data_IF_242973861466
#
_entry.id   IF_242973861466
#
_cell.length_a   1.000
_cell.length_b   1.000
_cell.length_c   1.000
_cell.angle_alpha   90.00
_cell.angle_beta   90.00
_cell.angle_gamma   90.00
#
_symmetry.space_group_name_H-M   'P 1'
#
loop_
_entity.id
_entity.type
_entity.pdbx_description
1 polymer ?
2 non-polymer ?
3 water ?
#
# COMPACT_ATOMS: atom_id res chain seq x y z
N UNK A 1 -10.71 -26.06 10.16
CA UNK A 1 -11.32 -24.81 10.70
C UNK A 1 -10.30 -24.06 11.53
N UNK A 2 -9.03 -24.42 11.41
CA UNK A 2 -7.98 -23.73 12.17
C UNK A 2 -8.05 -22.25 11.78
N UNK A 3 -7.56 -21.38 12.64
CA UNK A 3 -7.61 -19.95 12.38
C UNK A 3 -6.26 -19.29 12.63
N UNK A 4 -5.84 -18.42 11.73
CA UNK A 4 -4.57 -17.69 11.89
C UNK A 4 -4.81 -16.48 12.80
N UNK A 5 -3.78 -16.06 13.53
CA UNK A 5 -3.90 -14.88 14.41
C UNK A 5 -3.26 -13.63 13.74
N UNK A 6 -2.83 -13.78 12.50
CA UNK A 6 -2.18 -12.68 11.76
C UNK A 6 -3.02 -11.42 11.65
N UNK A 7 -4.29 -11.56 11.30
CA UNK A 7 -5.14 -10.36 11.19
C UNK A 7 -5.32 -9.74 12.59
N UNK A 8 -5.47 -10.57 13.61
CA UNK A 8 -5.58 -10.07 14.97
C UNK A 8 -4.32 -9.30 15.35
N UNK A 9 -3.16 -9.85 15.02
CA UNK A 9 -1.90 -9.19 15.34
C UNK A 9 -1.76 -7.85 14.63
N UNK A 10 -2.20 -7.78 13.38
CA UNK A 10 -2.12 -6.51 12.67
C UNK A 10 -3.12 -5.53 13.27
N UNK A 11 -4.26 -6.04 13.70
CA UNK A 11 -5.27 -5.18 14.31
C UNK A 11 -4.71 -4.52 15.57
N UNK A 12 -4.00 -5.28 16.40
CA UNK A 12 -3.45 -4.65 17.60
C UNK A 12 -2.40 -3.58 17.28
N UNK A 13 -1.86 -3.58 16.07
CA UNK A 13 -0.89 -2.54 15.72
C UNK A 13 -1.66 -1.38 15.12
N UNK A 14 -2.98 -1.56 14.98
CA UNK A 14 -3.82 -0.52 14.39
C UNK A 14 -3.63 -0.43 12.88
N UNK A 15 -3.21 -1.54 12.26
CA UNK A 15 -2.94 -1.55 10.81
C UNK A 15 -4.06 -2.05 9.91
N UNK A 16 -5.20 -2.42 10.47
CA UNK A 16 -6.31 -2.90 9.64
C UNK A 16 -7.49 -1.93 9.69
N UNK A 17 -7.71 -1.17 8.60
CA UNK A 17 -8.82 -0.25 8.57
C UNK A 17 -10.10 -1.00 8.21
N UNK A 18 -10.03 -1.77 7.12
CA UNK A 18 -11.17 -2.56 6.65
C UNK A 18 -10.67 -3.92 6.16
N UNK A 19 -11.51 -4.95 6.30
CA UNK A 19 -11.14 -6.30 5.86
C UNK A 19 -12.41 -7.10 5.55
N UNK A 20 -12.38 -7.83 4.44
CA UNK A 20 -13.50 -8.65 4.00
C UNK A 20 -13.53 -10.02 4.71
N UNK A 21 -14.70 -10.40 5.20
CA UNK A 21 -14.89 -11.70 5.85
C UNK A 21 -13.65 -12.11 6.66
N UNK A 22 -13.34 -11.33 7.69
CA UNK A 22 -12.17 -11.58 8.52
C UNK A 22 -12.07 -13.01 9.04
N UNK A 23 -13.18 -13.58 9.49
CA UNK A 23 -13.17 -14.93 10.03
C UNK A 23 -12.72 -15.90 8.94
N UNK A 24 -13.33 -15.79 7.76
CA UNK A 24 -12.99 -16.64 6.64
C UNK A 24 -11.54 -16.44 6.17
N UNK A 25 -11.08 -15.19 6.17
CA UNK A 25 -9.71 -14.89 5.77
C UNK A 25 -8.75 -15.54 6.76
N UNK A 26 -8.99 -15.34 8.06
CA UNK A 26 -8.12 -15.94 9.06
C UNK A 26 -8.03 -17.46 8.92
N UNK A 27 -9.14 -18.10 8.54
CA UNK A 27 -9.14 -19.55 8.35
C UNK A 27 -8.31 -19.92 7.13
N UNK A 28 -8.46 -19.14 6.05
CA UNK A 28 -7.69 -19.40 4.85
C UNK A 28 -6.20 -19.21 5.13
N UNK A 29 -5.86 -18.21 5.95
CA UNK A 29 -4.46 -17.97 6.23
C UNK A 29 -3.85 -19.14 7.01
N UNK A 30 -4.69 -19.84 7.79
CA UNK A 30 -4.19 -20.97 8.57
C UNK A 30 -3.91 -22.21 7.72
N UNK A 31 -4.56 -22.30 6.56
CA UNK A 31 -4.37 -23.44 5.65
C UNK A 31 -2.93 -23.60 5.17
N UNK A 32 -2.24 -22.48 4.98
CA UNK A 32 -0.87 -22.55 4.52
C UNK A 32 -0.47 -21.21 3.93
N UNK A 33 0.78 -21.05 3.47
CA UNK A 33 1.17 -19.76 2.88
C UNK A 33 0.30 -19.42 1.68
N UNK A 34 -0.09 -18.16 1.55
CA UNK A 34 -0.85 -17.72 0.37
C UNK A 34 -0.05 -16.66 -0.38
N UNK A 35 -0.43 -16.44 -1.63
CA UNK A 35 0.16 -15.38 -2.44
C UNK A 35 -0.82 -14.20 -2.22
N UNK A 36 -0.27 -13.01 -1.99
CA UNK A 36 -1.09 -11.83 -1.80
C UNK A 36 -0.43 -10.73 -2.64
N UNK A 37 -1.12 -9.61 -2.83
CA UNK A 37 -0.54 -8.53 -3.61
C UNK A 37 -0.79 -7.16 -2.99
N UNK A 38 0.14 -6.25 -3.25
CA UNK A 38 -0.05 -4.85 -2.87
C UNK A 38 0.47 -4.13 -4.11
N UNK A 39 -0.23 -3.08 -4.54
CA UNK A 39 0.24 -2.37 -5.71
C UNK A 39 0.57 -0.90 -5.49
N UNK A 40 1.43 -0.39 -6.37
CA UNK A 40 1.87 1.01 -6.32
C UNK A 40 1.87 1.59 -7.73
N UNK A 41 1.32 2.79 -7.91
CA UNK A 41 1.32 3.42 -9.25
C UNK A 41 2.51 4.36 -9.41
N UNK A 42 3.10 4.40 -10.61
CA UNK A 42 4.24 5.27 -10.90
C UNK A 42 3.77 6.71 -11.15
N UNK A 43 3.45 7.37 -10.05
CA UNK A 43 2.99 8.77 -10.06
C UNK A 43 4.20 9.72 -10.01
N UNK A 44 5.35 9.16 -9.67
CA UNK A 44 6.61 9.88 -9.58
C UNK A 44 7.72 8.86 -9.79
N UNK A 45 8.97 9.30 -9.82
CA UNK A 45 10.09 8.39 -10.03
C UNK A 45 10.54 7.71 -8.72
N UNK A 46 9.72 7.86 -7.69
CA UNK A 46 10.01 7.29 -6.38
C UNK A 46 8.73 7.21 -5.57
N UNK A 47 8.72 6.35 -4.57
CA UNK A 47 7.59 6.28 -3.66
C UNK A 47 7.98 7.27 -2.54
N UNK A 48 7.03 7.60 -1.67
CA UNK A 48 7.32 8.47 -0.54
C UNK A 48 6.68 7.90 0.72
N UNK A 49 6.80 8.60 1.84
CA UNK A 49 6.29 8.09 3.10
C UNK A 49 4.82 7.69 3.10
N UNK A 50 4.04 8.29 2.21
CA UNK A 50 2.63 7.95 2.16
C UNK A 50 2.40 6.51 1.71
N UNK A 51 3.40 5.91 1.05
CA UNK A 51 3.28 4.54 0.55
C UNK A 51 3.96 3.51 1.45
N UNK A 52 4.66 3.96 2.48
CA UNK A 52 5.41 3.06 3.33
C UNK A 52 4.63 2.07 4.20
N UNK A 53 3.49 2.48 4.77
CA UNK A 53 2.75 1.54 5.61
C UNK A 53 2.28 0.33 4.79
N UNK A 54 1.65 0.55 3.63
CA UNK A 54 1.21 -0.63 2.86
C UNK A 54 2.42 -1.50 2.46
N UNK A 55 3.52 -0.86 2.06
CA UNK A 55 4.74 -1.60 1.67
C UNK A 55 5.25 -2.45 2.84
N UNK A 56 5.34 -1.87 4.04
CA UNK A 56 5.82 -2.65 5.17
C UNK A 56 4.80 -3.72 5.54
N UNK A 57 3.52 -3.45 5.32
CA UNK A 57 2.53 -4.46 5.65
C UNK A 57 2.69 -5.70 4.74
N UNK A 58 3.12 -5.48 3.51
CA UNK A 58 3.36 -6.58 2.58
C UNK A 58 4.50 -7.43 3.19
N UNK A 59 5.52 -6.75 3.71
CA UNK A 59 6.64 -7.43 4.36
C UNK A 59 6.18 -8.16 5.65
N UNK A 60 5.20 -7.60 6.36
CA UNK A 60 4.69 -8.26 7.57
C UNK A 60 4.04 -9.58 7.16
N UNK A 61 3.36 -9.60 6.02
CA UNK A 61 2.75 -10.85 5.56
C UNK A 61 3.83 -11.85 5.15
N UNK A 62 4.88 -11.38 4.50
CA UNK A 62 5.93 -12.34 4.12
C UNK A 62 6.59 -12.93 5.37
N UNK A 63 6.78 -12.10 6.39
CA UNK A 63 7.39 -12.60 7.62
C UNK A 63 6.57 -13.68 8.27
N UNK A 64 5.25 -13.65 8.05
CA UNK A 64 4.37 -14.68 8.59
C UNK A 64 4.34 -15.89 7.65
N UNK A 65 5.19 -15.88 6.62
CA UNK A 65 5.27 -17.02 5.72
C UNK A 65 4.55 -16.96 4.38
N UNK A 66 3.82 -15.88 4.16
CA UNK A 66 3.06 -15.71 2.92
C UNK A 66 3.93 -15.18 1.80
N UNK A 67 3.45 -15.29 0.56
CA UNK A 67 4.21 -14.87 -0.62
C UNK A 67 3.71 -13.55 -1.15
N UNK A 68 4.57 -12.51 -1.11
CA UNK A 68 4.19 -11.16 -1.60
C UNK A 68 4.40 -10.89 -3.08
N UNK A 69 3.38 -10.33 -3.73
CA UNK A 69 3.49 -9.95 -5.14
C UNK A 69 3.52 -8.43 -5.08
N UNK A 70 4.63 -7.84 -5.53
CA UNK A 70 4.78 -6.40 -5.52
C UNK A 70 4.45 -5.88 -6.90
N UNK A 71 3.25 -5.35 -7.03
CA UNK A 71 2.77 -4.84 -8.30
C UNK A 71 3.05 -3.37 -8.52
N UNK A 72 3.63 -3.05 -9.69
CA UNK A 72 3.88 -1.65 -10.07
C UNK A 72 2.94 -1.38 -11.29
N UNK A 73 2.13 -0.31 -11.19
CA UNK A 73 1.14 0.00 -12.21
C UNK A 73 1.57 0.64 -13.52
N UNK A 74 2.30 -0.11 -14.34
CA UNK A 74 2.76 0.46 -15.59
C UNK A 74 1.62 0.95 -16.47
N UNK A 75 0.46 0.33 -16.31
CA UNK A 75 -0.73 0.70 -17.09
C UNK A 75 -1.63 1.63 -16.30
N UNK A 76 -1.92 1.29 -15.05
CA UNK A 76 -2.80 2.13 -14.23
C UNK A 76 -2.21 3.52 -13.99
N UNK A 77 -0.89 3.62 -13.99
CA UNK A 77 -0.25 4.91 -13.79
C UNK A 77 -0.40 5.79 -15.03
N UNK A 78 -0.93 5.24 -16.12
CA UNK A 78 -1.16 6.01 -17.33
C UNK A 78 -2.62 6.49 -17.38
N UNK A 79 -3.38 6.10 -16.37
CA UNK A 79 -4.80 6.42 -16.28
C UNK A 79 -5.08 7.36 -15.10
N UNK A 80 -4.65 6.95 -13.90
CA UNK A 80 -4.81 7.78 -12.70
C UNK A 80 -5.96 7.32 -11.80
N UNK A 81 -5.64 7.02 -10.53
CA UNK A 81 -6.63 6.57 -9.57
C UNK A 81 -7.32 7.81 -8.97
N UNK A 82 -8.63 7.97 -9.20
CA UNK A 82 -9.36 9.13 -8.66
C UNK A 82 -9.88 8.94 -7.22
N UNK A 83 -9.66 7.76 -6.64
CA UNK A 83 -10.17 7.47 -5.30
C UNK A 83 -9.85 8.51 -4.26
N UNK A 84 -10.93 9.13 -3.77
CA UNK A 84 -10.87 10.17 -2.76
C UNK A 84 -9.94 11.35 -3.11
N UNK A 85 -9.78 11.62 -4.40
CA UNK A 85 -8.96 12.75 -4.88
C UNK A 85 -9.91 13.88 -5.27
N UNK A 86 -9.51 15.12 -5.04
CA UNK A 86 -10.38 16.24 -5.36
C UNK A 86 -10.39 16.60 -6.83
N UNK A 87 -9.27 16.36 -7.52
CA UNK A 87 -9.18 16.71 -8.93
C UNK A 87 -8.42 15.68 -9.79
N UNK A 88 -8.58 15.76 -11.11
CA UNK A 88 -7.92 14.82 -12.01
C UNK A 88 -6.42 14.74 -11.72
N UNK A 89 -5.84 13.54 -11.88
CA UNK A 89 -4.41 13.34 -11.69
C UNK A 89 -3.73 13.79 -12.98
N UNK A 90 -2.47 14.23 -12.87
CA UNK A 90 -1.75 14.64 -14.07
C UNK A 90 -1.51 13.44 -14.98
N UNK A 91 -1.71 13.60 -16.28
CA UNK A 91 -1.46 12.49 -17.21
C UNK A 91 -0.01 12.57 -17.65
N UNK A 92 0.75 11.52 -17.39
CA UNK A 92 2.15 11.49 -17.80
C UNK A 92 2.27 10.69 -19.09
N UNK A 93 3.38 10.87 -19.81
CA UNK A 93 3.56 10.18 -21.08
C UNK A 93 3.97 8.73 -20.90
N UNK A 94 3.68 7.92 -21.93
CA UNK A 94 4.05 6.51 -21.91
C UNK A 94 5.57 6.36 -21.62
N UNK A 95 6.39 7.13 -22.33
CA UNK A 95 7.85 7.03 -22.15
C UNK A 95 8.32 7.29 -20.72
N UNK A 96 7.79 8.33 -20.11
CA UNK A 96 8.18 8.66 -18.75
C UNK A 96 7.69 7.65 -17.71
N UNK A 97 6.45 7.20 -17.85
CA UNK A 97 5.92 6.23 -16.87
C UNK A 97 6.72 4.93 -16.94
N UNK A 98 7.08 4.48 -18.15
CA UNK A 98 7.82 3.23 -18.24
C UNK A 98 9.16 3.36 -17.52
N UNK A 99 9.76 4.54 -17.58
CA UNK A 99 11.04 4.75 -16.90
C UNK A 99 10.81 4.73 -15.39
N UNK A 100 9.76 5.41 -14.93
CA UNK A 100 9.47 5.43 -13.49
C UNK A 100 9.15 4.05 -12.94
N UNK A 101 8.46 3.24 -13.74
CA UNK A 101 8.13 1.89 -13.32
C UNK A 101 9.38 1.14 -12.87
N UNK A 102 10.42 1.19 -13.71
CA UNK A 102 11.66 0.49 -13.42
C UNK A 102 12.29 1.03 -12.15
N UNK A 103 12.22 2.34 -11.94
CA UNK A 103 12.81 2.91 -10.75
C UNK A 103 12.06 2.45 -9.49
N UNK A 104 10.72 2.47 -9.55
CA UNK A 104 9.96 2.04 -8.38
C UNK A 104 10.15 0.55 -8.10
N UNK A 105 10.15 -0.28 -9.16
CA UNK A 105 10.36 -1.72 -8.96
C UNK A 105 11.69 -1.92 -8.21
N UNK A 106 12.72 -1.22 -8.63
CA UNK A 106 14.03 -1.34 -7.98
C UNK A 106 14.06 -0.84 -6.55
N UNK A 107 13.26 0.19 -6.27
CA UNK A 107 13.20 0.75 -4.93
C UNK A 107 12.45 -0.16 -3.96
N UNK A 108 11.46 -0.86 -4.48
CA UNK A 108 10.63 -1.76 -3.69
C UNK A 108 11.36 -3.06 -3.32
N UNK A 109 12.13 -3.59 -4.26
CA UNK A 109 12.84 -4.86 -4.07
C UNK A 109 13.56 -5.10 -2.75
N UNK A 110 14.42 -4.16 -2.30
CA UNK A 110 15.14 -4.35 -1.03
C UNK A 110 14.26 -4.55 0.19
N UNK A 111 12.99 -4.16 0.10
CA UNK A 111 12.10 -4.29 1.23
C UNK A 111 11.56 -5.70 1.44
N UNK A 112 11.62 -6.51 0.38
CA UNK A 112 11.10 -7.88 0.42
C UNK A 112 12.20 -8.91 0.14
N UNK A 113 11.94 -10.17 0.49
CA UNK A 113 12.95 -11.21 0.24
C UNK A 113 12.56 -11.95 -1.04
N UNK A 114 13.43 -11.90 -2.04
CA UNK A 114 13.21 -12.57 -3.32
C UNK A 114 13.97 -13.89 -3.37
N UNK A 115 14.60 -14.25 -2.26
CA UNK A 115 15.38 -15.47 -2.19
C UNK A 115 15.21 -16.23 -0.85
N UNK A 116 13.97 -16.61 -0.54
CA UNK A 116 13.68 -17.34 0.68
C UNK A 116 12.75 -18.54 0.41
N UNK A 117 13.01 -19.27 -0.66
CA UNK A 117 12.17 -20.43 -0.93
C UNK A 117 10.84 -20.12 -1.58
N UNK A 118 9.85 -20.98 -1.37
CA UNK A 118 8.55 -20.80 -2.02
C UNK A 118 7.76 -19.53 -1.69
N UNK A 119 8.05 -18.84 -0.59
CA UNK A 119 7.32 -17.59 -0.34
C UNK A 119 8.17 -16.38 -0.77
N UNK A 120 9.12 -16.62 -1.69
CA UNK A 120 9.95 -15.57 -2.26
C UNK A 120 9.05 -14.57 -3.00
N UNK A 121 9.40 -13.29 -2.91
CA UNK A 121 8.63 -12.23 -3.55
C UNK A 121 8.65 -12.32 -5.06
N UNK A 122 7.63 -11.73 -5.68
CA UNK A 122 7.53 -11.70 -7.13
C UNK A 122 7.12 -10.30 -7.58
N UNK A 123 7.77 -9.76 -8.61
CA UNK A 123 7.43 -8.42 -9.12
C UNK A 123 6.43 -8.56 -10.27
N UNK A 124 5.44 -7.67 -10.29
CA UNK A 124 4.46 -7.71 -11.37
C UNK A 124 4.26 -6.32 -11.94
N UNK A 125 3.79 -6.24 -13.18
CA UNK A 125 3.55 -4.94 -13.82
C UNK A 125 2.27 -5.12 -14.65
N UNK A 126 1.21 -4.37 -14.33
CA UNK A 126 -0.03 -4.56 -15.09
C UNK A 126 0.05 -4.10 -16.55
N UNK A 127 1.18 -3.48 -16.94
CA UNK A 127 1.33 -3.11 -18.35
C UNK A 127 1.45 -4.41 -19.15
N UNK A 128 1.86 -5.50 -18.48
CA UNK A 128 1.99 -6.80 -19.16
C UNK A 128 0.69 -7.18 -19.83
N UNK A 129 -0.42 -7.04 -19.11
CA UNK A 129 -1.71 -7.42 -19.69
C UNK A 129 -2.58 -6.31 -20.28
N UNK A 130 -2.29 -5.05 -19.95
CA UNK A 130 -3.09 -3.94 -20.51
C UNK A 130 -2.37 -3.18 -21.62
N UNK A 131 -1.04 -3.27 -21.60
CA UNK A 131 -0.22 -2.56 -22.57
C UNK A 131 -0.61 -2.75 -24.02
N UNK A 132 -1.02 -3.95 -24.39
CA UNK A 132 -1.42 -4.21 -25.77
C UNK A 132 -2.85 -4.77 -25.87
N UNK A 133 -3.64 -4.63 -24.81
CA UNK A 133 -5.02 -5.12 -24.87
C UNK A 133 -5.87 -4.19 -25.76
N UNK A 134 -6.58 -4.72 -26.75
CA UNK A 134 -7.42 -3.89 -27.64
C UNK A 134 -8.63 -3.35 -26.85
N UNK A 135 -9.11 -2.16 -27.21
CA UNK A 135 -10.22 -1.53 -26.50
C UNK A 135 -11.53 -2.34 -26.53
N UNK A 136 -11.87 -2.93 -27.67
CA UNK A 136 -13.12 -3.69 -27.76
C UNK A 136 -13.08 -4.92 -26.84
N UNK A 137 -11.91 -5.54 -26.72
CA UNK A 137 -11.76 -6.71 -25.86
C UNK A 137 -11.97 -6.27 -24.41
N UNK A 138 -11.40 -5.12 -24.04
CA UNK A 138 -11.54 -4.58 -22.70
C UNK A 138 -13.03 -4.29 -22.40
N UNK A 139 -13.67 -3.52 -23.27
CA UNK A 139 -15.06 -3.13 -23.06
C UNK A 139 -16.02 -4.30 -22.96
N UNK A 140 -15.80 -5.33 -23.77
CA UNK A 140 -16.65 -6.52 -23.77
C UNK A 140 -16.35 -7.53 -22.65
N UNK A 141 -15.14 -8.08 -22.68
CA UNK A 141 -14.73 -9.11 -21.75
C UNK A 141 -14.56 -8.70 -20.30
N UNK A 142 -14.28 -7.43 -20.06
CA UNK A 142 -14.16 -6.97 -18.68
C UNK A 142 -15.33 -6.05 -18.40
N UNK A 143 -15.56 -5.11 -19.33
CA UNK A 143 -16.63 -4.14 -19.15
C UNK A 143 -18.04 -4.65 -18.92
N UNK A 144 -18.40 -5.81 -19.49
CA UNK A 144 -19.79 -6.27 -19.31
C UNK A 144 -20.11 -6.70 -17.88
N UNK A 145 -19.08 -6.80 -17.05
CA UNK A 145 -19.26 -7.23 -15.66
C UNK A 145 -19.43 -6.08 -14.67
N UNK A 146 -19.48 -4.86 -15.19
CA UNK A 146 -19.61 -3.69 -14.32
C UNK A 146 -20.89 -2.93 -14.61
N UNK A 147 -21.58 -2.56 -13.55
CA UNK A 147 -22.82 -1.80 -13.64
C UNK A 147 -22.47 -0.35 -13.37
N UNK A 148 -22.85 0.56 -14.25
CA UNK A 148 -22.53 1.98 -14.04
C UNK A 148 -23.27 2.52 -12.82
N UNK A 149 -24.49 2.02 -12.64
CA UNK A 149 -25.32 2.39 -11.50
C UNK A 149 -24.52 2.10 -10.22
N UNK A 150 -23.84 0.95 -10.17
CA UNK A 150 -23.04 0.61 -9.00
C UNK A 150 -21.76 1.44 -8.91
N UNK A 151 -21.12 1.64 -10.06
CA UNK A 151 -19.88 2.41 -10.10
C UNK A 151 -20.03 3.84 -9.60
N UNK A 152 -21.13 4.50 -9.94
CA UNK A 152 -21.28 5.89 -9.51
C UNK A 152 -21.66 6.00 -8.03
N UNK A 153 -21.92 4.86 -7.41
CA UNK A 153 -22.25 4.81 -5.98
C UNK A 153 -21.06 4.51 -5.08
N UNK A 154 -19.93 4.16 -5.67
CA UNK A 154 -18.73 3.87 -4.88
C UNK A 154 -18.35 5.15 -4.13
N UNK A 155 -18.11 5.03 -2.83
CA UNK A 155 -17.75 6.18 -2.02
C UNK A 155 -16.51 6.92 -2.56
N UNK A 156 -15.55 6.20 -3.12
CA UNK A 156 -14.32 6.82 -3.61
C UNK A 156 -14.48 7.88 -4.69
N UNK A 157 -15.59 7.82 -5.43
CA UNK A 157 -15.82 8.81 -6.49
C UNK A 157 -17.09 9.64 -6.28
N UNK A 158 -17.77 9.37 -5.17
CA UNK A 158 -19.01 10.06 -4.81
C UNK A 158 -18.93 11.59 -4.87
N UNK A 159 -17.94 12.18 -4.21
CA UNK A 159 -17.80 13.64 -4.20
C UNK A 159 -17.55 14.21 -5.61
N UNK A 160 -16.82 13.47 -6.44
CA UNK A 160 -16.51 13.94 -7.77
C UNK A 160 -17.76 14.04 -8.65
N UNK A 161 -18.71 13.16 -8.39
CA UNK A 161 -19.96 13.12 -9.14
C UNK A 161 -21.09 13.92 -8.50
N UNK A 162 -20.94 14.30 -7.24
CA UNK A 162 -22.01 15.01 -6.56
C UNK A 162 -21.75 16.48 -6.28
N UNK A 163 -20.50 16.85 -6.12
CA UNK A 163 -20.16 18.23 -5.85
C UNK A 163 -20.01 19.05 -7.14
N UNK A 164 -20.79 20.12 -7.22
CA UNK A 164 -20.79 21.01 -8.38
C UNK A 164 -19.41 21.55 -8.73
N UNK A 165 -18.52 21.63 -7.75
CA UNK A 165 -17.17 22.14 -7.98
C UNK A 165 -16.19 21.04 -8.43
N UNK A 166 -16.71 19.84 -8.69
CA UNK A 166 -15.86 18.74 -9.12
C UNK A 166 -16.50 17.99 -10.28
N UNK A 167 -15.71 17.11 -10.89
CA UNK A 167 -16.16 16.30 -12.00
C UNK A 167 -15.13 15.21 -12.23
N UNK A 168 -15.48 14.15 -12.96
CA UNK A 168 -14.52 13.08 -13.22
C UNK A 168 -14.53 12.68 -14.70
N UNK A 169 -13.34 12.53 -15.28
CA UNK A 169 -13.19 12.13 -16.68
C UNK A 169 -13.57 10.67 -16.87
N UNK A 170 -13.97 10.30 -18.08
CA UNK A 170 -14.27 8.89 -18.34
C UNK A 170 -12.96 8.10 -18.09
N UNK A 171 -11.82 8.74 -18.36
CA UNK A 171 -10.51 8.15 -18.16
C UNK A 171 -10.35 7.60 -16.73
N UNK A 172 -10.53 8.48 -15.74
CA UNK A 172 -10.35 8.06 -14.36
C UNK A 172 -11.50 7.20 -13.86
N UNK A 173 -12.67 7.39 -14.44
CA UNK A 173 -13.84 6.59 -14.07
C UNK A 173 -13.60 5.13 -14.42
N UNK A 174 -12.79 4.89 -15.45
CA UNK A 174 -12.50 3.52 -15.87
C UNK A 174 -11.41 2.82 -15.02
N UNK A 175 -10.67 3.58 -14.22
CA UNK A 175 -9.59 3.02 -13.42
C UNK A 175 -9.99 1.82 -12.56
N UNK A 176 -11.14 1.93 -11.90
CA UNK A 176 -11.64 0.87 -11.04
C UNK A 176 -11.68 -0.48 -11.78
N UNK A 177 -11.96 -0.45 -13.09
CA UNK A 177 -12.01 -1.70 -13.89
C UNK A 177 -10.64 -2.30 -14.11
N UNK A 178 -9.64 -1.46 -14.35
CA UNK A 178 -8.27 -1.92 -14.55
C UNK A 178 -7.75 -2.61 -13.29
N UNK A 179 -7.85 -1.92 -12.14
CA UNK A 179 -7.37 -2.52 -10.89
C UNK A 179 -8.22 -3.76 -10.54
N UNK A 180 -9.49 -3.73 -10.91
CA UNK A 180 -10.34 -4.88 -10.63
C UNK A 180 -9.84 -6.10 -11.41
N UNK A 181 -9.47 -5.88 -12.66
CA UNK A 181 -9.00 -6.98 -13.49
C UNK A 181 -7.62 -7.45 -13.03
N UNK A 182 -6.84 -6.53 -12.47
CA UNK A 182 -5.50 -6.89 -11.97
C UNK A 182 -5.63 -8.01 -10.96
N UNK A 183 -6.62 -7.89 -10.07
CA UNK A 183 -6.81 -8.92 -9.04
C UNK A 183 -7.14 -10.26 -9.71
N UNK A 184 -8.07 -10.24 -10.64
CA UNK A 184 -8.48 -11.46 -11.34
C UNK A 184 -7.32 -12.09 -12.09
N UNK A 185 -6.51 -11.27 -12.75
CA UNK A 185 -5.36 -11.79 -13.48
C UNK A 185 -4.33 -12.44 -12.55
N UNK A 186 -4.00 -11.75 -11.45
CA UNK A 186 -3.02 -12.29 -10.52
C UNK A 186 -3.55 -13.52 -9.80
N UNK A 187 -4.87 -13.60 -9.64
CA UNK A 187 -5.46 -14.76 -8.99
C UNK A 187 -5.25 -15.95 -9.94
N UNK A 188 -5.55 -15.76 -11.21
CA UNK A 188 -5.42 -16.83 -12.21
C UNK A 188 -3.99 -17.32 -12.44
N UNK A 189 -3.05 -16.40 -12.53
CA UNK A 189 -1.68 -16.82 -12.82
C UNK A 189 -0.82 -17.19 -11.62
N UNK A 190 -1.00 -16.49 -10.50
CA UNK A 190 -0.19 -16.76 -9.31
C UNK A 190 -0.94 -17.31 -8.09
N UNK A 191 -2.25 -17.47 -8.21
CA UNK A 191 -3.01 -17.96 -7.08
C UNK A 191 -3.19 -16.90 -6.00
N UNK A 192 -3.08 -15.63 -6.38
CA UNK A 192 -3.28 -14.55 -5.41
C UNK A 192 -4.73 -14.58 -4.90
N UNK A 193 -4.90 -14.62 -3.58
CA UNK A 193 -6.24 -14.66 -3.01
C UNK A 193 -6.45 -13.53 -2.00
N UNK A 194 -5.51 -12.60 -1.94
CA UNK A 194 -5.65 -11.47 -1.02
C UNK A 194 -4.97 -10.23 -1.62
N UNK A 195 -5.65 -9.10 -1.54
CA UNK A 195 -5.07 -7.86 -2.00
C UNK A 195 -5.11 -6.91 -0.81
N UNK A 196 -3.97 -6.32 -0.47
CA UNK A 196 -3.98 -5.33 0.60
C UNK A 196 -3.68 -3.99 -0.06
N UNK A 197 -4.19 -2.90 0.52
CA UNK A 197 -3.95 -1.61 -0.11
C UNK A 197 -4.13 -0.41 0.81
N UNK A 198 -3.88 0.79 0.26
CA UNK A 198 -3.99 2.03 1.01
C UNK A 198 -5.41 2.25 1.50
N UNK A 199 -5.58 3.23 2.39
CA UNK A 199 -6.89 3.50 2.99
C UNK A 199 -7.96 3.93 2.00
N UNK A 200 -7.54 4.44 0.84
CA UNK A 200 -8.50 4.89 -0.17
C UNK A 200 -8.80 3.82 -1.23
N UNK A 201 -8.39 2.59 -0.97
CA UNK A 201 -8.55 1.52 -1.94
C UNK A 201 -9.67 0.50 -1.78
N UNK A 202 -10.50 0.64 -0.75
CA UNK A 202 -11.55 -0.36 -0.52
C UNK A 202 -12.37 -0.70 -1.77
N UNK A 203 -12.92 0.32 -2.42
CA UNK A 203 -13.74 0.09 -3.61
C UNK A 203 -13.02 -0.57 -4.78
N UNK A 204 -11.78 -0.19 -5.02
CA UNK A 204 -10.98 -0.79 -6.09
C UNK A 204 -10.75 -2.27 -5.73
N UNK A 205 -10.43 -2.54 -4.47
CA UNK A 205 -10.19 -3.90 -4.03
C UNK A 205 -11.47 -4.76 -4.11
N UNK A 206 -12.60 -4.24 -3.63
CA UNK A 206 -13.84 -5.01 -3.70
C UNK A 206 -14.28 -5.27 -5.15
N UNK A 207 -13.93 -4.37 -6.07
CA UNK A 207 -14.29 -4.58 -7.48
C UNK A 207 -13.46 -5.77 -7.99
N UNK A 208 -12.24 -5.91 -7.46
CA UNK A 208 -11.39 -7.03 -7.87
C UNK A 208 -11.92 -8.34 -7.32
N UNK A 209 -12.42 -8.30 -6.09
CA UNK A 209 -12.98 -9.49 -5.45
C UNK A 209 -14.21 -9.97 -6.25
N UNK A 210 -15.08 -9.02 -6.60
CA UNK A 210 -16.29 -9.38 -7.35
C UNK A 210 -15.95 -9.85 -8.77
N UNK A 211 -15.02 -9.18 -9.43
CA UNK A 211 -14.67 -9.59 -10.78
C UNK A 211 -13.96 -10.96 -10.81
N UNK A 212 -13.17 -11.26 -9.78
CA UNK A 212 -12.50 -12.55 -9.70
C UNK A 212 -13.56 -13.63 -9.53
N UNK A 213 -14.63 -13.32 -8.81
CA UNK A 213 -15.71 -14.30 -8.65
C UNK A 213 -16.43 -14.49 -9.98
N UNK A 214 -16.78 -13.38 -10.63
CA UNK A 214 -17.48 -13.42 -11.91
C UNK A 214 -16.67 -14.08 -13.02
N UNK A 215 -15.36 -13.85 -13.05
CA UNK A 215 -14.53 -14.43 -14.10
C UNK A 215 -14.01 -15.84 -13.86
N UNK A 216 -13.54 -16.09 -12.64
CA UNK A 216 -12.93 -17.37 -12.35
C UNK A 216 -13.60 -18.22 -11.28
N UNK A 217 -14.70 -17.71 -10.72
CA UNK A 217 -15.44 -18.40 -9.66
C UNK A 217 -14.60 -18.77 -8.43
N UNK A 218 -13.64 -17.91 -8.07
CA UNK A 218 -12.79 -18.11 -6.90
C UNK A 218 -13.09 -17.03 -5.86
N UNK A 219 -13.18 -17.40 -4.59
CA UNK A 219 -13.41 -16.42 -3.53
C UNK A 219 -12.05 -15.85 -3.10
N UNK A 220 -11.88 -14.52 -3.21
CA UNK A 220 -10.63 -13.88 -2.77
C UNK A 220 -10.96 -12.79 -1.74
N UNK A 221 -9.93 -12.22 -1.12
CA UNK A 221 -10.14 -11.26 -0.03
C UNK A 221 -9.42 -9.93 -0.16
N UNK A 222 -9.80 -8.98 0.69
CA UNK A 222 -9.18 -7.67 0.65
C UNK A 222 -9.00 -7.06 2.02
N UNK A 223 -8.00 -6.21 2.14
CA UNK A 223 -7.73 -5.54 3.41
C UNK A 223 -7.08 -4.20 3.13
N UNK A 224 -7.47 -3.17 3.88
CA UNK A 224 -6.85 -1.87 3.72
C UNK A 224 -6.21 -1.43 5.02
N UNK A 225 -5.12 -0.68 4.90
CA UNK A 225 -4.44 -0.14 6.08
C UNK A 225 -5.07 1.23 6.29
N UNK A 226 -4.93 1.79 7.50
CA UNK A 226 -5.51 3.09 7.79
C UNK A 226 -4.79 4.31 7.25
N UNK A 227 -5.57 5.39 7.14
CA UNK A 227 -5.03 6.68 6.75
C UNK A 227 -4.18 7.02 7.97
N UNK A 228 -2.92 7.38 7.75
CA UNK A 228 -2.05 7.70 8.87
C UNK A 228 -2.30 9.15 9.27
N UNK A 229 -2.71 9.36 10.51
CA UNK A 229 -3.02 10.69 10.98
C UNK A 229 -2.04 11.20 12.05
N UNK A 230 -2.01 12.52 12.19
CA UNK A 230 -1.17 13.17 13.19
C UNK A 230 -2.12 13.86 14.14
N UNK A 231 -1.76 13.86 15.42
CA UNK A 231 -2.60 14.48 16.46
C UNK A 231 -3.00 15.92 16.13
N UNK A 232 -2.07 16.69 15.54
CA UNK A 232 -2.32 18.09 15.21
C UNK A 232 -3.19 18.29 13.97
N UNK A 233 -3.72 17.20 13.44
CA UNK A 233 -4.58 17.27 12.27
C UNK A 233 -3.94 17.52 10.91
N UNK A 234 -2.64 17.75 10.84
CA UNK A 234 -2.01 17.98 9.54
C UNK A 234 -1.74 16.68 8.82
N UNK A 235 -1.45 16.78 7.52
CA UNK A 235 -1.22 15.59 6.70
C UNK A 235 0.13 14.93 6.99
N UNK A 236 0.08 13.64 7.27
CA UNK A 236 1.30 12.91 7.55
C UNK A 236 2.16 12.77 6.29
N UNK A 237 3.47 12.98 6.44
CA UNK A 237 4.38 12.84 5.31
C UNK A 237 4.46 14.07 4.43
N UNK A 238 3.79 15.13 4.85
CA UNK A 238 3.78 16.39 4.12
C UNK A 238 4.64 17.38 4.89
N UNK A 239 5.60 17.99 4.21
CA UNK A 239 6.49 18.98 4.84
C UNK A 239 6.46 20.26 4.00
N UNK A 240 7.06 21.33 4.51
CA UNK A 240 7.09 22.58 3.78
C UNK A 240 7.72 22.33 2.41
N UNK A 241 8.74 21.48 2.38
CA UNK A 241 9.43 21.17 1.14
C UNK A 241 8.79 20.07 0.27
N UNK A 242 7.60 19.62 0.64
CA UNK A 242 6.93 18.59 -0.13
C UNK A 242 6.96 17.22 0.51
N UNK A 243 7.03 16.17 -0.32
CA UNK A 243 7.02 14.81 0.20
C UNK A 243 8.36 14.40 0.80
N UNK A 244 8.34 13.29 1.54
CA UNK A 244 9.56 12.73 2.12
C UNK A 244 9.78 11.48 1.26
N UNK A 245 10.71 11.56 0.33
CA UNK A 245 10.92 10.46 -0.59
C UNK A 245 11.69 9.27 -0.04
N UNK A 246 11.48 8.10 -0.62
CA UNK A 246 12.22 6.90 -0.19
C UNK A 246 13.53 6.79 -0.95
N UNK A 247 13.67 7.59 -2.01
CA UNK A 247 14.88 7.62 -2.84
C UNK A 247 15.90 8.51 -2.11
N UNK A 248 17.07 7.96 -1.72
CA UNK A 248 18.06 8.79 -1.01
C UNK A 248 18.61 9.97 -1.82
N UNK A 249 18.45 9.91 -3.13
CA UNK A 249 18.91 11.01 -3.98
C UNK A 249 17.92 12.16 -3.97
N UNK A 250 16.68 11.88 -3.55
CA UNK A 250 15.64 12.90 -3.48
C UNK A 250 15.52 13.49 -2.08
N UNK A 251 15.59 12.61 -1.09
CA UNK A 251 15.53 12.96 0.34
C UNK A 251 16.66 12.15 0.97
N UNK A 252 17.72 12.82 1.38
CA UNK A 252 18.87 12.13 1.94
C UNK A 252 18.57 11.32 3.18
N UNK A 253 19.38 10.29 3.47
CA UNK A 253 19.12 9.49 4.67
C UNK A 253 19.21 10.39 5.90
N UNK A 254 20.05 11.43 5.85
CA UNK A 254 20.19 12.33 6.99
C UNK A 254 18.88 13.08 7.22
N UNK A 255 18.32 13.61 6.14
CA UNK A 255 17.07 14.35 6.20
C UNK A 255 15.91 13.44 6.63
N UNK A 256 15.97 12.18 6.17
CA UNK A 256 14.94 11.19 6.50
C UNK A 256 14.95 10.91 8.01
N UNK A 257 16.14 10.74 8.58
CA UNK A 257 16.26 10.51 10.02
C UNK A 257 15.74 11.74 10.79
N UNK A 258 16.04 12.93 10.27
CA UNK A 258 15.59 14.17 10.92
C UNK A 258 14.06 14.23 10.95
N UNK A 259 13.41 13.77 9.88
CA UNK A 259 11.95 13.79 9.81
C UNK A 259 11.35 12.98 10.96
N UNK A 260 11.90 11.80 11.20
CA UNK A 260 11.40 10.95 12.27
C UNK A 260 11.71 11.47 13.68
N UNK A 261 12.89 12.05 13.87
CA UNK A 261 13.24 12.61 15.18
C UNK A 261 12.23 13.67 15.59
N UNK A 262 11.71 14.38 14.60
CA UNK A 262 10.76 15.46 14.84
C UNK A 262 9.34 15.01 15.19
N UNK A 263 9.11 13.71 15.22
CA UNK A 263 7.79 13.17 15.52
C UNK A 263 7.22 13.66 16.85
N UNK A 264 5.94 14.04 16.83
CA UNK A 264 5.25 14.53 18.03
C UNK A 264 5.08 13.44 19.06
N UNK A 265 5.19 13.80 20.34
CA UNK A 265 5.02 12.85 21.44
C UNK A 265 3.67 12.11 21.29
N UNK A 266 2.65 12.84 20.85
CA UNK A 266 1.31 12.27 20.70
C UNK A 266 1.22 11.19 19.61
N UNK A 267 2.15 11.25 18.65
CA UNK A 267 2.13 10.32 17.50
C UNK A 267 3.15 9.19 17.53
N UNK A 268 4.26 9.43 18.22
CA UNK A 268 5.37 8.50 18.23
C UNK A 268 5.14 7.05 18.58
N UNK A 269 4.29 6.77 19.57
CA UNK A 269 4.07 5.36 19.94
C UNK A 269 3.18 4.68 18.91
N UNK A 270 2.24 5.42 18.32
CA UNK A 270 1.38 4.86 17.28
C UNK A 270 2.25 4.62 16.06
N UNK A 271 3.15 5.56 15.77
CA UNK A 271 4.04 5.43 14.62
C UNK A 271 5.02 4.26 14.75
N UNK A 272 5.46 3.97 15.97
CA UNK A 272 6.33 2.80 16.16
C UNK A 272 5.55 1.55 15.74
N UNK A 273 4.25 1.51 16.05
CA UNK A 273 3.46 0.33 15.65
C UNK A 273 3.27 0.23 14.13
N UNK A 274 3.00 1.37 13.49
CA UNK A 274 2.79 1.39 12.05
C UNK A 274 4.05 1.17 11.22
N UNK A 275 5.14 1.79 11.65
CA UNK A 275 6.36 1.76 10.86
C UNK A 275 7.53 0.88 11.23
N UNK A 276 7.45 0.11 12.33
CA UNK A 276 8.61 -0.72 12.70
C UNK A 276 8.16 -2.14 12.96
N UNK A 277 9.13 -3.02 13.18
CA UNK A 277 8.85 -4.43 13.48
C UNK A 277 9.08 -4.77 14.94
N UNK A 278 9.15 -3.73 15.78
CA UNK A 278 9.29 -3.94 17.21
C UNK A 278 7.99 -4.58 17.67
N UNK A 279 8.06 -5.47 18.66
CA UNK A 279 6.85 -6.12 19.14
C UNK A 279 5.98 -5.13 19.91
N UNK A 280 4.68 -5.43 19.96
CA UNK A 280 3.76 -4.57 20.70
C UNK A 280 4.17 -4.46 22.17
N UNK A 281 4.70 -5.57 22.71
CA UNK A 281 5.13 -5.59 24.11
C UNK A 281 6.27 -4.61 24.32
N UNK A 282 7.23 -4.63 23.40
CA UNK A 282 8.36 -3.72 23.55
C UNK A 282 7.96 -2.26 23.38
N UNK A 283 7.05 -1.99 22.46
CA UNK A 283 6.60 -0.62 22.24
C UNK A 283 5.80 -0.15 23.45
N UNK A 284 4.94 -1.01 23.98
CA UNK A 284 4.17 -0.63 25.16
C UNK A 284 5.08 -0.33 26.35
N UNK A 285 6.15 -1.11 26.50
CA UNK A 285 7.10 -0.92 27.60
C UNK A 285 7.89 0.38 27.41
N UNK A 286 8.16 0.70 26.16
CA UNK A 286 8.88 1.93 25.85
C UNK A 286 7.97 3.11 26.19
N UNK A 287 6.67 3.02 25.89
CA UNK A 287 5.81 4.15 26.22
C UNK A 287 5.77 4.35 27.74
N UNK A 288 5.66 3.25 28.48
CA UNK A 288 5.62 3.30 29.95
C UNK A 288 6.95 3.86 30.47
N UNK A 289 8.06 3.40 29.90
CA UNK A 289 9.39 3.88 30.30
C UNK A 289 9.49 5.39 30.11
N UNK A 290 9.04 5.90 28.96
CA UNK A 290 9.13 7.35 28.70
C UNK A 290 8.23 8.13 29.64
N UNK A 291 7.12 7.52 30.03
CA UNK A 291 6.16 8.17 30.89
C UNK A 291 6.76 8.47 32.28
N UNK A 292 7.52 7.52 32.80
CA UNK A 292 8.10 7.67 34.13
C UNK A 292 9.60 7.92 34.21
N UNK A 293 10.23 8.28 33.10
CA UNK A 293 11.68 8.49 33.15
C UNK A 293 12.18 9.84 33.63
N UNK A 294 11.42 10.89 33.36
CA UNK A 294 11.89 12.21 33.74
C UNK A 294 12.97 12.68 32.76
N UNK A 295 13.18 11.91 31.69
CA UNK A 295 14.18 12.26 30.68
C UNK A 295 13.47 12.57 29.36
N UNK A 296 14.23 12.95 28.33
CA UNK A 296 13.59 13.18 27.03
C UNK A 296 13.08 11.79 26.59
N UNK A 297 11.99 11.73 25.83
CA UNK A 297 11.51 10.40 25.40
C UNK A 297 12.50 9.72 24.47
N UNK A 298 12.66 8.41 24.61
CA UNK A 298 13.58 7.66 23.75
C UNK A 298 12.89 7.26 22.47
N UNK A 299 11.57 7.26 22.52
CA UNK A 299 10.75 6.84 21.39
C UNK A 299 11.10 7.51 20.06
N UNK A 300 11.30 8.83 20.04
CA UNK A 300 11.60 9.46 18.76
C UNK A 300 12.88 8.94 18.12
N UNK A 301 13.99 8.80 18.87
CA UNK A 301 15.16 8.31 18.17
C UNK A 301 15.13 6.80 17.94
N UNK A 302 14.31 6.08 18.69
CA UNK A 302 14.20 4.64 18.43
C UNK A 302 13.45 4.51 17.09
N UNK A 303 12.39 5.29 16.92
CA UNK A 303 11.60 5.29 15.69
C UNK A 303 12.47 5.70 14.49
N UNK A 304 13.23 6.77 14.66
CA UNK A 304 14.08 7.26 13.58
C UNK A 304 15.11 6.21 13.18
N UNK A 305 15.70 5.56 14.17
CA UNK A 305 16.70 4.53 13.89
C UNK A 305 16.09 3.32 13.16
N UNK A 306 14.95 2.86 13.67
CA UNK A 306 14.26 1.71 13.11
C UNK A 306 13.85 1.92 11.65
N UNK A 307 13.12 3.00 11.40
CA UNK A 307 12.64 3.26 10.04
C UNK A 307 13.78 3.62 9.08
N UNK A 308 14.74 4.41 9.56
CA UNK A 308 15.86 4.76 8.68
C UNK A 308 16.62 3.50 8.23
N UNK A 309 16.81 2.54 9.13
CA UNK A 309 17.52 1.31 8.79
C UNK A 309 16.68 0.50 7.78
N UNK A 310 15.36 0.43 8.02
CA UNK A 310 14.47 -0.28 7.12
C UNK A 310 14.49 0.28 5.72
N UNK A 311 14.51 1.61 5.61
CA UNK A 311 14.46 2.27 4.30
C UNK A 311 15.80 2.50 3.61
N UNK A 312 16.83 2.79 4.40
CA UNK A 312 18.15 3.07 3.84
C UNK A 312 19.27 2.15 4.36
N UNK A 313 18.90 1.14 5.15
CA UNK A 313 19.86 0.19 5.69
C UNK A 313 20.90 0.73 6.63
N UNK A 314 21.85 -0.12 7.02
CA UNK A 314 22.88 0.34 7.94
C UNK A 314 23.68 1.51 7.36
N UNK A 315 23.86 1.56 6.05
CA UNK A 315 24.65 2.65 5.47
C UNK A 315 23.96 4.00 5.69
N UNK A 316 22.65 4.02 5.49
CA UNK A 316 21.90 5.26 5.66
C UNK A 316 21.83 5.68 7.11
N UNK A 317 21.74 4.71 8.01
CA UNK A 317 21.70 5.04 9.43
C UNK A 317 23.04 5.71 9.81
N UNK A 318 24.14 5.19 9.29
CA UNK A 318 25.45 5.81 9.56
C UNK A 318 25.52 7.22 8.98
N UNK A 319 25.04 7.39 7.76
CA UNK A 319 25.02 8.69 7.11
C UNK A 319 24.16 9.70 7.87
N UNK A 320 23.19 9.22 8.64
CA UNK A 320 22.31 10.13 9.40
C UNK A 320 23.02 10.82 10.55
N UNK A 321 24.25 10.39 10.83
CA UNK A 321 25.00 10.99 11.93
C UNK A 321 26.24 11.74 11.47
N UNK A 322 26.30 12.10 10.19
CA UNK A 322 27.43 12.89 9.70
C UNK A 322 26.99 13.94 8.69
#
# INVERSE_FOLDING_TARGET
MASSNLIKQLQERGLVAQVTDEEALAERLAQGPIALVCGFDPTADSLHLGHLVPLLCLKRFQQAGHKPVALVGGATGLIGDPSFKAAERKLNTEETVQEWVDKIRKQVAPFLDFDCGENSAIAANNYDWFGNMNVLTFLRDIGKHFSVNQMINKEAVKQRLNREDQGISFTEFSYNLLQGYDFACLNKQYGVVLCIGGSDQWGNITSGIDLTRRLHQNQVFGLTVPLITKADGTKFGKTEGGAVWLDPKKTSPYKFYQFWINTADADVYRFLKFFTFMSIEEINALEEEDKNSGKAPRAQYVLAEQVTRLVHGEEGLQAAKR
#
